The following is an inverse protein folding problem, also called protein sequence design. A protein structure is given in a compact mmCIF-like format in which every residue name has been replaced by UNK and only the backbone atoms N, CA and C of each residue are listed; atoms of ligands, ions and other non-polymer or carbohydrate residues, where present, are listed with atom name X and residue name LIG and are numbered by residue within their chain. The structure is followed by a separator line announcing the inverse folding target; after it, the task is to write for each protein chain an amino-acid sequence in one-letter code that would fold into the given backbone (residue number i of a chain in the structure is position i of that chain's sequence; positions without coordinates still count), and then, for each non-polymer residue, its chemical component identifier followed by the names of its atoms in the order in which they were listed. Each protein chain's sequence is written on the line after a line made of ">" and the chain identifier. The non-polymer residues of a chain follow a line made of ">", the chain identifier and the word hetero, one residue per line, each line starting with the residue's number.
data_IF_155801364056
#
_entry.id   IF_155801364056
#
_cell.length_a   1.000
_cell.length_b   1.000
_cell.length_c   1.000
_cell.angle_alpha   90.00
_cell.angle_beta   90.00
_cell.angle_gamma   90.00
#
_symmetry.space_group_name_H-M   'P 1'
#
loop_
_entity.id
_entity.type
_entity.pdbx_description
1 polymer ?
#
# COMPACT_ATOMS: atom_id res chain seq x y z
N UNK A 1 8.32 10.32 5.56
CA UNK A 1 7.60 9.26 4.43
C UNK A 1 8.08 9.76 3.14
N UNK A 2 8.04 8.86 2.67
CA UNK A 2 8.27 9.12 1.21
C UNK A 2 8.08 9.73 0.20
N UNK A 3 9.12 11.22 -0.30
CA UNK A 3 8.65 12.11 -1.44
C UNK A 3 8.88 11.61 -2.62
N UNK A 4 10.19 10.80 -3.10
CA UNK A 4 9.78 10.56 -4.52
C UNK A 4 10.97 9.84 -5.12
N UNK A 5 10.47 8.99 -5.56
CA UNK A 5 11.53 7.56 -6.65
C UNK A 5 12.32 8.06 -7.78
N UNK A 6 13.29 8.01 -8.02
CA UNK A 6 14.26 7.96 -9.33
C UNK A 6 14.62 6.90 -9.44
N UNK A 7 13.98 5.84 -10.50
CA UNK A 7 14.97 4.75 -11.20
C UNK A 7 15.38 4.83 -12.66
N UNK A 8 16.70 3.92 -12.35
CA UNK A 8 17.72 3.87 -13.42
C UNK A 8 17.71 1.72 -13.60
N UNK A 9 17.54 2.21 -14.71
CA UNK A 9 17.54 0.45 -14.94
C UNK A 9 16.71 -0.71 -14.07
N UNK A 10 16.01 0.06 -13.51
CA UNK A 10 15.23 -0.86 -12.57
C UNK A 10 14.73 -2.01 -13.21
N UNK A 11 14.21 -2.90 -13.12
CA UNK A 11 13.57 -3.87 -14.01
C UNK A 11 12.88 -3.60 -15.22
N UNK A 12 11.69 -3.35 -15.31
CA UNK A 12 11.34 -2.38 -16.66
C UNK A 12 11.59 -0.96 -16.73
N UNK A 13 11.67 -0.08 -15.28
CA UNK A 13 11.73 1.02 -15.00
C UNK A 13 12.95 1.81 -15.45
N UNK A 14 13.25 1.58 -16.85
CA UNK A 14 14.95 2.25 -17.50
C UNK A 14 15.39 3.56 -16.88
N UNK A 15 14.10 4.73 -16.65
CA UNK A 15 14.73 6.18 -16.26
C UNK A 15 13.32 6.71 -16.08
N UNK A 16 12.36 6.43 -14.92
CA UNK A 16 11.33 6.56 -14.34
C UNK A 16 11.67 7.76 -13.19
N UNK A 17 10.69 8.66 -12.51
CA UNK A 17 10.51 9.36 -11.53
C UNK A 17 9.10 9.44 -11.25
N UNK A 18 8.86 8.75 -9.88
CA UNK A 18 7.43 9.28 -9.06
C UNK A 18 7.74 10.04 -8.54
N UNK A 19 6.97 11.53 -8.55
CA UNK A 19 6.35 12.00 -6.31
C UNK A 19 5.09 11.33 -6.36
N UNK A 20 5.76 11.05 -4.67
CA UNK A 20 4.52 10.30 -4.44
C UNK A 20 3.92 11.35 -3.27
N UNK A 21 2.25 11.17 -2.71
CA UNK A 21 1.82 12.36 -2.00
C UNK A 21 1.70 10.95 -0.78
N UNK A 22 0.72 11.58 0.40
CA UNK A 22 0.46 10.92 1.66
C UNK A 22 -0.13 9.36 1.19
N UNK A 23 -1.28 9.59 0.05
CA UNK A 23 -2.01 8.77 -0.55
C UNK A 23 -1.63 8.38 -2.08
N UNK A 24 -1.32 7.50 -2.82
CA UNK A 24 -1.24 7.29 -4.00
C UNK A 24 -2.20 6.13 -4.36
N UNK A 25 -2.51 6.06 -5.40
CA UNK A 25 -3.71 4.92 -6.67
C UNK A 25 -2.24 4.86 -7.64
N UNK A 26 -2.29 3.93 -8.02
CA UNK A 26 -1.51 3.19 -9.30
C UNK A 26 -2.60 2.71 -10.01
N UNK A 27 -2.58 2.54 -10.71
CA UNK A 27 -3.47 2.31 -12.37
C UNK A 27 -2.27 1.83 -12.80
N UNK A 28 -2.82 0.83 -13.78
CA UNK A 28 -1.84 0.33 -14.89
C UNK A 28 -1.93 -0.87 -15.73
N UNK A 29 -1.72 -1.73 -16.62
CA UNK A 29 -1.87 -2.86 -17.28
C UNK A 29 -0.56 -3.95 -16.22
N UNK A 30 -0.65 -5.09 -16.90
CA UNK A 30 0.07 -6.29 -16.19
C UNK A 30 1.87 -5.33 -16.37
N UNK A 31 2.78 -6.04 -15.81
CA UNK A 31 3.66 -5.66 -16.14
C UNK A 31 4.60 -4.06 -16.30
N UNK A 32 3.49 -3.26 -15.94
CA UNK A 32 3.78 -2.21 -16.13
C UNK A 32 4.77 -1.58 -14.94
N UNK A 33 4.93 -2.05 -13.88
CA UNK A 33 6.11 -1.50 -13.00
C UNK A 33 5.37 -1.25 -11.87
N UNK A 34 4.39 -1.45 -11.67
CA UNK A 34 3.14 -0.99 -10.30
C UNK A 34 3.74 -2.17 -8.76
N UNK A 35 4.07 -3.70 -9.34
CA UNK A 35 4.88 -4.49 -8.36
C UNK A 35 6.02 -3.98 -8.33
N UNK A 36 6.84 -3.34 -9.38
CA UNK A 36 8.30 -2.74 -9.18
C UNK A 36 8.35 -1.90 -8.38
N UNK A 37 7.58 -0.84 -7.94
CA UNK A 37 7.29 0.38 -7.21
C UNK A 37 7.11 -0.08 -5.67
N UNK A 38 6.59 -1.21 -5.82
CA UNK A 38 6.01 -2.19 -3.94
C UNK A 38 7.84 -2.26 -3.75
N UNK A 39 8.51 -3.29 -4.93
CA UNK A 39 9.87 -4.21 -4.65
C UNK A 39 10.94 -3.44 -4.26
N UNK A 40 11.00 -1.47 -5.05
CA UNK A 40 11.94 -0.75 -4.49
C UNK A 40 11.96 -0.19 -3.08
N UNK A 41 10.64 -0.03 -2.78
CA UNK A 41 10.55 0.49 -1.50
C UNK A 41 10.65 -0.73 -0.21
N UNK A 42 10.17 -1.78 -0.34
CA UNK A 42 10.85 -3.17 -0.07
C UNK A 42 12.47 -3.37 0.10
N UNK A 43 13.10 -2.72 -0.77
CA UNK A 43 14.16 -3.05 -1.16
C UNK A 43 15.00 -2.26 -0.31
N UNK A 44 14.56 -0.94 -0.19
CA UNK A 44 15.38 0.12 0.61
C UNK A 44 14.91 0.33 2.05
N UNK A 45 13.84 -0.77 2.41
CA UNK A 45 13.57 -1.32 3.92
C UNK A 45 14.73 -2.18 4.45
N UNK A 46 15.08 -3.19 3.51
CA UNK A 46 15.58 -4.43 3.55
C UNK A 46 17.44 -3.89 3.89
N UNK A 47 17.71 -3.23 3.21
CA UNK A 47 19.18 -2.55 3.04
C UNK A 47 19.00 -1.73 4.40
N UNK A 48 18.08 -0.65 4.90
CA UNK A 48 18.16 -0.01 6.26
C UNK A 48 18.08 -0.30 7.27
N UNK A 49 18.30 -1.68 7.58
CA UNK A 49 18.20 -2.56 8.44
C UNK A 49 20.18 -3.83 8.30
N UNK A 50 20.48 -3.24 7.48
CA UNK A 50 21.87 -3.26 7.62
C UNK A 50 22.68 -2.63 7.80
N UNK A 51 24.11 -2.53 9.29
CA UNK A 51 24.74 -2.04 9.01
C UNK A 51 25.16 -0.72 7.99
N UNK A 52 25.46 0.56 8.06
CA UNK A 52 25.66 0.95 6.46
C UNK A 52 26.65 1.14 6.66
N UNK A 53 27.76 1.08 5.98
CA UNK A 53 29.29 1.34 5.62
C UNK A 53 29.29 2.39 4.48
N UNK A 54 29.66 3.28 4.92
CA UNK A 54 30.34 5.11 4.63
C UNK A 54 28.90 6.05 3.90
N UNK A 55 28.70 6.92 4.86
CA UNK A 55 28.72 8.21 4.71
C UNK A 55 29.59 8.84 3.67
N UNK A 56 29.46 8.88 2.20
CA UNK A 56 30.27 9.02 1.10
C UNK A 56 29.92 10.27 0.39
N UNK A 57 30.23 11.78 0.36
CA UNK A 57 29.47 12.73 -0.50
C UNK A 57 29.29 12.28 -2.01
N UNK A 58 28.02 13.05 -2.22
CA UNK A 58 27.29 13.05 -4.13
C UNK A 58 28.78 13.47 -4.81
N UNK A 59 29.08 12.32 -5.27
CA UNK A 59 30.21 12.44 -6.85
C UNK A 59 31.24 11.55 -7.02
N UNK A 60 31.95 10.35 -5.89
CA UNK A 60 33.08 9.96 -6.42
C UNK A 60 32.58 8.24 -7.25
N UNK A 61 32.89 7.99 -8.17
CA UNK A 61 32.99 6.09 -8.11
C UNK A 61 33.54 5.82 -7.52
N UNK A 62 33.23 4.86 -6.93
CA UNK A 62 33.65 3.68 -6.05
C UNK A 62 34.86 3.11 -6.69
N UNK A 63 36.03 3.48 -6.61
CA UNK A 63 37.40 3.27 -7.58
C UNK A 63 37.53 1.65 -6.83
N UNK A 64 37.46 0.56 -8.20
CA UNK A 64 36.85 -0.93 -8.14
C UNK A 64 35.63 -1.60 -8.35
N UNK A 65 34.29 -0.97 -8.16
CA UNK A 65 33.04 -1.30 -8.18
C UNK A 65 32.89 -1.70 -9.56
N UNK A 66 32.56 -3.14 -10.02
CA UNK A 66 31.72 -2.79 -10.97
C UNK A 66 30.44 -1.77 -11.53
N UNK A 67 30.85 -1.47 -12.71
CA UNK A 67 29.87 -0.32 -12.99
C UNK A 67 28.60 -0.36 -12.79
N UNK A 68 27.98 0.13 -11.52
CA UNK A 68 26.43 -0.35 -10.92
C UNK A 68 25.31 0.34 -12.62
N UNK A 69 25.03 -0.92 -12.84
CA UNK A 69 24.13 -0.86 -13.80
C UNK A 69 22.38 -0.18 -13.65
N UNK A 70 22.04 -0.23 -12.27
CA UNK A 70 20.87 -0.17 -11.84
C UNK A 70 21.25 0.73 -10.49
N UNK A 71 20.02 1.80 -10.44
CA UNK A 71 20.10 3.05 -9.55
C UNK A 71 18.56 3.13 -9.15
N UNK A 72 18.34 3.63 -7.42
CA UNK A 72 16.79 3.80 -7.35
C UNK A 72 17.25 5.28 -5.97
N UNK A 73 16.97 6.08 -6.48
CA UNK A 73 17.29 7.11 -5.53
C UNK A 73 15.76 7.72 -4.68
N UNK A 74 15.99 7.52 -3.32
CA UNK A 74 14.77 8.19 -2.87
C UNK A 74 14.96 9.50 -1.87
N UNK A 75 14.01 10.23 -2.06
CA UNK A 75 13.84 11.56 -1.12
C UNK A 75 12.83 11.31 -0.26
N UNK A 76 13.07 11.97 0.92
CA UNK A 76 11.94 12.08 1.70
C UNK A 76 11.20 13.07 2.02
N UNK A 77 9.81 13.20 2.70
CA UNK A 77 9.13 14.79 3.33
C UNK A 77 9.98 15.14 4.00
N UNK A 78 9.32 16.62 4.21
CA UNK A 78 9.59 17.21 5.85
C UNK A 78 9.16 16.66 7.11
N UNK A 79 9.90 16.82 8.16
CA UNK A 79 11.05 17.20 8.22
C UNK A 79 12.56 16.63 7.50
N UNK A 80 13.08 16.14 6.84
CA UNK A 80 13.50 14.77 6.29
C UNK A 80 14.20 14.79 5.16
N UNK A 81 13.44 16.37 4.47
CA UNK A 81 13.90 16.45 3.23
C UNK A 81 15.07 16.62 2.85
N UNK A 82 16.29 17.06 3.46
CA UNK A 82 17.45 16.95 3.63
C UNK A 82 18.67 15.61 3.26
N UNK A 83 17.68 14.42 3.62
CA UNK A 83 18.15 13.16 3.65
C UNK A 83 17.63 12.89 2.09
N UNK A 84 18.73 11.88 1.47
CA UNK A 84 18.30 10.83 0.33
C UNK A 84 18.93 9.67 0.66
N UNK A 85 18.78 8.68 0.15
CA UNK A 85 18.91 7.03 0.17
C UNK A 85 18.93 7.28 -1.19
N UNK A 86 20.36 6.48 -1.78
CA UNK A 86 20.67 5.56 -2.82
C UNK A 86 20.67 4.36 -2.52
N UNK A 87 19.96 3.72 -3.48
CA UNK A 87 19.98 2.28 -3.61
C UNK A 87 20.98 1.78 -4.76
N UNK A 88 22.05 1.34 -5.23
CA UNK A 88 22.45 1.06 -6.36
C UNK A 88 22.56 -0.86 -6.28
N UNK A 89 23.18 -1.20 -7.48
CA UNK A 89 24.28 -2.69 -7.73
C UNK A 89 24.46 -2.89 -9.06
N UNK A 90 24.53 -4.00 -9.06
CA UNK A 90 25.24 -4.68 -10.60
C UNK A 90 23.64 -5.01 -11.59
N UNK A 91 22.76 -5.07 -11.09
CA UNK A 91 21.33 -4.92 -11.86
C UNK A 91 20.39 -4.52 -11.20
N UNK A 92 19.05 -4.23 -11.71
CA UNK A 92 17.62 -4.34 -11.49
C UNK A 92 17.31 -5.38 -10.37
N UNK A 93 17.50 -6.60 -10.18
CA UNK A 93 17.50 -8.04 -9.46
C UNK A 93 18.63 -7.61 -8.33
N UNK A 94 19.86 -7.22 -8.50
CA UNK A 94 20.63 -7.19 -7.23
C UNK A 94 20.94 -5.67 -6.91
N UNK A 95 19.93 -5.07 -6.40
CA UNK A 95 20.60 -3.69 -5.51
C UNK A 95 20.89 -4.02 -4.27
N UNK A 96 21.69 -4.23 -3.87
CA UNK A 96 22.90 -4.70 -2.68
C UNK A 96 23.26 -3.42 -2.04
N UNK A 97 23.74 -2.15 -2.22
CA UNK A 97 24.15 -1.50 -1.62
C UNK A 97 23.07 0.09 -1.87
N UNK A 98 23.59 0.51 -0.26
CA UNK A 98 22.93 1.25 0.33
C UNK A 98 24.02 2.90 0.28
N UNK A 99 23.62 3.77 0.14
CA UNK A 99 24.58 5.52 0.22
C UNK A 99 23.23 6.10 0.79
N UNK A 100 23.48 6.98 1.93
CA UNK A 100 23.05 8.00 2.57
C UNK A 100 23.88 9.07 2.05
N UNK A 101 22.75 10.43 1.97
CA UNK A 101 23.40 11.77 2.23
C UNK A 101 22.72 12.71 2.43
N UNK A 102 22.99 13.96 2.70
CA UNK A 102 22.31 15.49 3.30
C UNK A 102 22.17 14.94 4.72
N UNK A 103 22.52 13.83 5.48
CA UNK A 103 22.04 13.66 6.66
C UNK A 103 23.53 14.05 7.72
N UNK A 104 22.96 14.48 9.17
CA UNK A 104 23.81 14.79 10.15
C UNK A 104 24.09 13.72 10.98
N UNK A 105 23.53 12.55 10.63
CA UNK A 105 23.28 11.67 11.45
C UNK A 105 22.26 11.34 13.01
N UNK A 106 20.84 12.49 12.49
CA UNK A 106 19.94 12.17 13.06
C UNK A 106 18.54 12.11 12.79
N UNK A 107 18.96 12.46 11.44
CA UNK A 107 17.51 12.57 10.13
C UNK A 107 17.50 11.13 9.89
N UNK A 108 18.28 10.46 9.61
CA UNK A 108 19.09 9.32 9.01
C UNK A 108 18.68 8.11 9.75
N UNK A 109 18.35 7.85 11.46
CA UNK A 109 18.06 7.39 12.04
C UNK A 109 16.17 7.21 12.40
N UNK A 110 15.54 8.65 12.37
CA UNK A 110 14.23 8.55 11.88
C UNK A 110 13.63 8.04 10.86
N UNK A 111 14.21 8.42 9.77
CA UNK A 111 14.10 7.66 8.07
C UNK A 111 13.94 5.92 8.47
N UNK A 112 15.56 5.38 9.41
CA UNK A 112 15.16 4.35 9.22
C UNK A 112 14.25 3.88 10.16
N UNK A 113 14.11 4.09 11.25
CA UNK A 113 12.62 3.89 12.03
C UNK A 113 11.63 3.72 11.43
N UNK A 114 10.67 4.84 10.33
CA UNK A 114 9.97 5.19 9.68
C UNK A 114 10.17 3.35 8.81
N UNK A 115 11.39 3.45 8.19
CA UNK A 115 11.59 2.27 6.73
C UNK A 115 11.23 0.84 7.71
N UNK A 116 11.33 0.65 8.92
CA UNK A 116 11.25 -0.43 9.78
C UNK A 116 9.57 -0.62 9.55
N UNK A 117 8.63 0.37 9.72
CA UNK A 117 7.39 0.06 9.88
C UNK A 117 6.60 0.24 8.25
N UNK A 118 7.56 0.12 7.01
CA UNK A 118 7.24 -0.22 5.98
C UNK A 118 6.45 -1.75 5.99
N UNK A 119 5.09 -1.87 5.29
CA UNK A 119 4.56 -3.13 5.44
C UNK A 119 3.77 -3.05 3.97
N UNK A 120 3.73 -4.35 3.05
CA UNK A 120 2.95 -4.94 1.73
C UNK A 120 2.10 -5.99 2.32
N UNK A 121 0.93 -5.32 1.80
CA UNK A 121 -0.31 -6.46 1.96
C UNK A 121 -0.73 -6.71 0.43
N UNK A 122 -0.90 -8.51 0.14
CA UNK A 122 -1.52 -9.23 -1.08
C UNK A 122 -2.41 -10.15 0.15
N UNK A 123 -3.41 -9.60 0.06
CA UNK A 123 -4.47 -10.55 1.26
C UNK A 123 -4.93 -11.71 0.63
N UNK A 124 -4.86 -13.08 0.96
CA UNK A 124 -5.37 -13.88 0.68
C UNK A 124 -6.86 -14.72 1.10
N UNK A 125 -8.01 -14.19 0.80
CA UNK A 125 -9.00 -14.76 1.38
C UNK A 125 -9.17 -16.54 2.09
N UNK A 126 -8.51 -17.23 1.36
CA UNK A 126 -7.81 -18.17 2.14
C UNK A 126 -7.49 -18.42 3.27
N UNK A 127 -6.25 -17.98 3.26
CA UNK A 127 -5.60 -17.23 4.28
C UNK A 127 -6.14 -16.61 5.50
N UNK A 128 -7.14 -15.81 5.44
CA UNK A 128 -7.79 -15.23 6.14
C UNK A 128 -8.84 -15.76 6.92
N UNK A 129 -9.40 -16.76 6.27
CA UNK A 129 -10.72 -16.96 6.51
C UNK A 129 -10.03 -18.10 7.80
N UNK A 130 -8.86 -18.73 7.51
CA UNK A 130 -7.55 -20.29 8.47
C UNK A 130 -7.85 -19.56 9.81
N UNK A 131 -7.85 -20.44 10.98
CA UNK A 131 -7.65 -20.21 12.05
C UNK A 131 -5.97 -20.01 12.83
N UNK A 132 -6.17 -18.86 12.94
CA UNK A 132 -4.66 -18.51 12.98
C UNK A 132 -4.23 -18.57 14.84
N UNK A 133 -2.43 -18.88 14.96
CA UNK A 133 -2.11 -19.32 16.22
C UNK A 133 -2.30 -17.63 17.44
N UNK A 134 -3.05 -18.14 18.23
CA UNK A 134 -2.94 -17.00 19.51
C UNK A 134 -2.23 -16.29 19.63
N UNK A 135 -0.70 -16.56 19.79
CA UNK A 135 0.32 -15.45 19.84
C UNK A 135 0.45 -14.78 18.64
N UNK A 136 -0.09 -15.00 17.51
CA UNK A 136 0.13 -13.89 15.99
C UNK A 136 -0.34 -12.82 16.21
N UNK A 137 -1.27 -12.11 16.87
CA UNK A 137 -1.96 -10.91 16.85
C UNK A 137 -1.05 -9.89 17.03
N UNK A 138 -0.07 -10.05 17.04
CA UNK A 138 0.75 -8.24 17.15
C UNK A 138 0.74 -7.17 16.21
N UNK A 139 0.24 -8.37 15.05
CA UNK A 139 0.85 -7.22 13.70
C UNK A 139 0.00 -7.83 12.55
N UNK A 140 -0.77 -7.41 11.76
CA UNK A 140 -1.17 -8.03 10.52
C UNK A 140 -0.18 -8.65 9.87
N UNK A 141 -0.40 -10.01 9.50
CA UNK A 141 0.86 -10.63 8.57
C UNK A 141 0.41 -10.07 6.64
N UNK A 142 1.14 -9.91 6.10
CA UNK A 142 0.91 -9.58 4.54
C UNK A 142 0.15 -10.13 3.90
N UNK A 143 -0.17 -11.41 3.69
CA UNK A 143 -1.58 -11.98 3.54
C UNK A 143 -2.55 -12.14 4.50
N UNK A 144 -2.92 -11.50 5.63
CA UNK A 144 -3.55 -11.52 6.44
C UNK A 144 -4.40 -12.90 7.27
N UNK A 145 -3.58 -13.77 6.64
CA UNK A 145 -3.69 -15.15 7.66
C UNK A 145 -3.83 -15.04 9.15
N UNK A 146 -3.28 -14.05 9.76
CA UNK A 146 -3.65 -14.45 11.59
C UNK A 146 -4.70 -12.96 11.60
N UNK A 147 -5.33 -12.74 10.90
CA UNK A 147 -6.23 -11.63 10.93
C UNK A 147 -7.34 -11.62 12.52
N UNK A 148 -7.98 -13.36 12.42
CA UNK A 148 -8.70 -13.97 13.60
C UNK A 148 -7.80 -13.46 15.18
N UNK A 149 -6.52 -13.52 14.92
CA UNK A 149 -5.58 -13.08 16.15
C UNK A 149 -5.47 -11.87 16.31
N UNK A 150 -5.23 -11.01 15.13
CA UNK A 150 -5.03 -9.32 15.35
C UNK A 150 -6.51 -8.86 16.01
N UNK A 151 -7.53 -9.28 15.85
CA UNK A 151 -8.60 -8.88 16.26
C UNK A 151 -9.06 -9.27 17.46
N UNK A 152 -8.47 -10.48 17.81
CA UNK A 152 -8.70 -11.12 19.25
C UNK A 152 -7.74 -10.13 20.14
N UNK A 153 -6.37 -9.26 19.72
CA UNK A 153 -5.74 -9.16 20.55
C UNK A 153 -6.08 -7.05 20.60
N UNK A 154 -7.66 -6.65 19.79
CA UNK A 154 -7.41 -5.58 19.88
C UNK A 154 -8.73 -5.73 20.80
N UNK A 155 -9.68 -6.55 20.58
CA UNK A 155 -10.45 -7.19 21.65
C UNK A 155 -9.87 -7.36 23.38
N UNK A 156 -9.07 -7.52 23.14
CA UNK A 156 -8.74 -7.89 24.95
C UNK A 156 -7.48 -6.38 24.97
N UNK A 157 -7.21 -6.05 24.14
CA UNK A 157 -5.73 -5.18 24.80
C UNK A 157 -6.29 -3.56 24.60
N UNK A 158 -7.05 -3.35 23.26
CA UNK A 158 -7.64 -2.28 23.50
C UNK A 158 -9.33 -2.36 22.50
N UNK A 159 -10.21 -2.49 24.05
CA UNK A 159 -11.31 -2.64 23.95
C UNK A 159 -12.40 -1.49 23.17
N UNK A 160 -12.03 -0.25 23.72
CA UNK A 160 -12.49 0.79 23.14
C UNK A 160 -12.34 0.94 21.37
N UNK A 161 -11.01 0.60 20.90
CA UNK A 161 -10.71 0.50 20.26
C UNK A 161 -11.42 -0.44 18.85
N UNK A 162 -11.39 -1.66 19.58
CA UNK A 162 -11.87 -2.93 18.92
C UNK A 162 -13.69 -2.31 18.70
N UNK A 163 -13.98 -1.97 19.82
CA UNK A 163 -15.43 -1.42 19.33
C UNK A 163 -16.13 -0.64 18.44
N UNK A 164 -14.95 0.30 18.61
CA UNK A 164 -15.37 1.12 17.36
C UNK A 164 -14.61 1.03 15.62
N UNK A 165 -14.22 -0.33 15.62
CA UNK A 165 -13.97 -1.04 14.47
C UNK A 165 -14.95 -1.79 14.45
N UNK A 166 -16.06 -2.50 15.04
CA UNK A 166 -16.55 -3.46 15.35
C UNK A 166 -17.69 -3.00 15.14
N UNK A 167 -18.13 -1.49 14.91
CA UNK A 167 -19.14 -0.42 14.98
C UNK A 167 -18.89 -0.19 13.62
N UNK A 168 -18.03 0.08 13.06
CA UNK A 168 -17.73 0.10 11.47
C UNK A 168 -18.16 -0.95 10.38
N UNK A 169 -17.49 -1.73 10.94
CA UNK A 169 -17.73 -3.35 10.49
C UNK A 169 -19.39 -3.37 10.08
N UNK A 170 -19.84 -3.27 11.11
CA UNK A 170 -21.23 -3.54 11.21
C UNK A 170 -22.14 -2.57 9.86
N UNK A 171 -21.53 -1.28 10.12
CA UNK A 171 -22.14 -0.06 9.49
C UNK A 171 -21.95 -0.49 7.98
N UNK A 172 -20.40 -1.08 7.43
CA UNK A 172 -19.86 -1.40 6.26
C UNK A 172 -20.91 -2.76 5.34
N UNK A 173 -21.06 -3.73 6.48
CA UNK A 173 -21.67 -4.91 6.44
C UNK A 173 -22.73 -5.01 6.95
N UNK A 174 -24.16 -4.20 6.77
CA UNK A 174 -25.31 -4.13 7.28
C UNK A 174 -26.06 -5.48 7.67
N UNK A 175 -25.65 -6.50 7.00
CA UNK A 175 -26.05 -8.06 7.17
C UNK A 175 -25.77 -8.48 8.51
N UNK A 176 -24.97 -7.98 8.68
CA UNK A 176 -24.10 -8.67 10.14
C UNK A 176 -24.51 -7.83 11.47
N UNK A 177 -24.43 -8.62 12.70
CA UNK A 177 -23.95 -7.32 13.94
C UNK A 177 -23.22 -7.34 14.94
N UNK A 178 -22.67 -8.09 14.09
CA UNK A 178 -20.90 -8.35 15.22
C UNK A 178 -19.61 -9.28 14.84
N UNK A 179 -18.54 -9.04 15.29
CA UNK A 179 -17.84 -10.16 14.39
C UNK A 179 -17.42 -10.78 15.94
N UNK A 180 -17.51 -12.32 15.39
CA UNK A 180 -17.14 -13.26 16.62
C UNK A 180 -16.08 -14.11 16.52
N UNK A 181 -15.26 -14.16 17.32
CA UNK A 181 -13.75 -14.61 17.64
C UNK A 181 -14.03 -15.69 18.74
N UNK A 182 -13.25 -16.84 18.37
CA UNK A 182 -13.15 -17.92 18.92
C UNK A 182 -12.21 -18.30 19.37
N UNK A 183 -11.47 -19.07 20.20
CA UNK A 183 -10.56 -19.88 20.84
C UNK A 183 -10.52 -20.97 20.88
N UNK A 184 -10.30 -22.37 19.76
CA UNK A 184 -10.43 -23.67 19.62
C UNK A 184 -9.30 -24.06 19.90
N UNK A 185 -8.95 -25.01 21.29
CA UNK A 185 -8.35 -26.24 21.97
C UNK A 185 -7.46 -27.02 20.78
N UNK A 186 -6.28 -26.42 20.57
CA UNK A 186 -5.32 -27.29 19.14
C UNK A 186 -5.73 -26.73 17.86
N UNK A 187 -6.82 -26.01 17.44
CA UNK A 187 -7.12 -25.29 16.41
C UNK A 187 -6.25 -24.07 15.91
N UNK A 188 -6.61 -23.26 17.05
CA UNK A 188 -6.41 -21.50 17.14
C UNK A 188 -7.46 -20.68 17.32
N UNK A 189 -7.27 -19.72 16.89
CA UNK A 189 -7.75 -18.56 17.03
C UNK A 189 -8.98 -18.82 15.57
N UNK A 190 -9.96 -18.56 15.74
CA UNK A 190 -10.83 -18.32 14.37
C UNK A 190 -11.75 -17.65 13.85
N UNK A 191 -12.16 -16.78 13.32
CA UNK A 191 -13.26 -15.78 12.77
C UNK A 191 -14.79 -15.95 12.25
N UNK A 192 -15.58 -15.32 12.68
CA UNK A 192 -16.82 -15.85 12.06
C UNK A 192 -17.44 -14.08 12.19
N UNK A 193 -18.74 -14.11 11.11
CA UNK A 193 -19.60 -12.34 11.60
C UNK A 193 -21.18 -13.22 12.30
N UNK A 194 -21.72 -12.50 12.75
CA UNK A 194 -23.35 -12.92 13.48
C UNK A 194 -24.04 -12.11 12.70
N UNK A 195 -25.43 -12.55 11.82
CA UNK A 195 -26.15 -12.29 10.82
C UNK A 195 -26.93 -11.56 11.87
N UNK A 196 -27.86 -10.84 11.15
CA UNK A 196 -28.81 -9.94 11.78
C UNK A 196 -30.67 -10.95 12.41
N UNK A 197 -30.73 -12.17 11.09
CA UNK A 197 -31.85 -12.52 11.15
C UNK A 197 -31.97 -13.55 12.02
N UNK A 198 -30.74 -14.51 12.03
CA UNK A 198 -30.95 -15.97 12.52
C UNK A 198 -30.10 -16.42 14.09
N UNK A 199 -29.44 -15.68 14.77
CA UNK A 199 -28.15 -15.32 15.34
C UNK A 199 -27.33 -16.86 15.26
N UNK A 200 -27.46 -16.52 13.77
CA UNK A 200 -26.18 -17.83 13.29
C UNK A 200 -25.13 -17.19 13.35
N UNK A 201 -23.60 -18.41 13.24
CA UNK A 201 -22.62 -17.08 13.14
C UNK A 201 -21.77 -17.86 12.00
N UNK A 202 -21.81 -16.95 10.49
CA UNK A 202 -20.87 -17.78 9.47
C UNK A 202 -19.86 -17.05 9.75
N UNK A 203 -19.07 -18.98 9.71
CA UNK A 203 -17.58 -18.57 10.08
C UNK A 203 -16.82 -18.23 8.80
N UNK A 204 -15.34 -18.04 9.12
CA UNK A 204 -14.69 -16.97 7.71
C UNK A 204 -14.77 -17.89 6.72
N UNK A 205 -14.51 -18.97 6.40
CA UNK A 205 -14.66 -20.13 5.35
C UNK A 205 -15.68 -19.52 4.62
N UNK A 206 -17.11 -19.07 4.96
CA UNK A 206 -18.43 -18.56 4.28
C UNK A 206 -18.48 -17.67 4.23
N UNK A 207 -17.48 -16.74 4.74
CA UNK A 207 -17.61 -15.18 4.14
C UNK A 207 -17.29 -14.91 2.89
N UNK A 208 -18.22 -13.99 1.81
CA UNK A 208 -17.18 -13.71 0.70
C UNK A 208 -15.98 -12.93 0.80
N UNK A 209 -14.98 -12.92 -0.15
CA UNK A 209 -13.56 -12.00 -0.14
C UNK A 209 -13.75 -10.57 0.13
N UNK A 210 -14.61 -10.32 -0.06
CA UNK A 210 -14.95 -8.57 -0.42
C UNK A 210 -15.01 -8.35 1.50
N UNK A 211 -15.84 -9.50 2.10
CA UNK A 211 -15.94 -9.08 3.47
C UNK A 211 -14.76 -8.96 4.59
N UNK A 212 -13.77 -10.51 3.67
CA UNK A 212 -12.53 -10.35 4.69
C UNK A 212 -11.99 -10.04 4.08
N UNK A 213 -11.90 -8.71 3.14
CA UNK A 213 -10.78 -7.76 2.92
C UNK A 213 -10.97 -6.63 3.53
N UNK A 214 -12.51 -6.54 3.62
CA UNK A 214 -13.04 -5.43 4.21
C UNK A 214 -12.55 -5.30 5.50
N UNK A 215 -12.70 -6.58 7.11
CA UNK A 215 -12.32 -6.91 7.93
C UNK A 215 -10.75 -6.13 7.65
N UNK A 216 -9.74 -6.73 7.29
CA UNK A 216 -8.43 -6.62 6.90
C UNK A 216 -7.96 -4.82 6.98
N UNK A 217 -8.95 -4.02 5.73
CA UNK A 217 -8.76 -2.78 5.75
C UNK A 217 -9.21 -1.88 7.04
N UNK A 218 -10.19 -2.15 8.14
CA UNK A 218 -10.54 -2.54 9.09
C UNK A 218 -9.49 -2.80 10.53
N UNK A 219 -8.73 -4.07 10.11
CA UNK A 219 -7.74 -3.70 10.72
C UNK A 219 -6.54 -2.94 11.09
N UNK A 220 -6.06 -2.97 9.67
CA UNK A 220 -5.24 -1.64 9.44
C UNK A 220 -5.52 -0.38 9.45
N UNK A 221 -6.89 -0.33 9.53
CA UNK A 221 -7.33 1.35 9.74
C UNK A 221 -7.28 1.93 11.12
N UNK A 222 -7.71 0.84 12.10
CA UNK A 222 -7.58 0.77 13.53
C UNK A 222 -6.88 0.24 14.23
N UNK A 223 -5.34 -0.04 13.52
CA UNK A 223 -4.08 -0.64 14.25
C UNK A 223 -3.85 0.51 15.58
N UNK A 224 -3.76 -0.32 16.87
CA UNK A 224 -3.11 0.59 17.67
C UNK A 224 -1.72 1.68 17.76
N UNK A 225 -1.11 0.86 16.46
CA UNK A 225 0.27 1.62 16.30
C UNK A 225 0.48 1.18 14.84
N UNK A 226 0.04 1.94 13.69
CA UNK A 226 0.08 1.93 12.52
C UNK A 226 1.50 1.95 11.84
N UNK A 227 1.51 1.21 10.48
CA UNK A 227 3.23 1.15 9.70
C UNK A 227 3.08 2.50 9.65
N UNK A 228 3.82 2.82 8.76
CA UNK A 228 4.59 4.18 8.63
C UNK A 228 4.11 4.39 7.24
N UNK A 229 4.04 3.27 6.47
CA UNK A 229 4.32 3.63 5.03
C UNK A 229 2.72 1.87 4.57
N UNK A 230 1.90 2.11 4.29
CA UNK A 230 1.26 0.81 3.14
C UNK A 230 1.67 0.72 1.90
N UNK A 231 1.63 -0.42 1.36
CA UNK A 231 1.40 -1.01 0.20
C UNK A 231 0.28 -1.96 -0.30
N UNK A 232 -0.61 -1.73 -0.84
CA UNK A 232 -1.54 -3.05 -0.37
C UNK A 232 -1.96 -2.95 -2.85
N UNK A 233 -1.88 -4.34 -2.59
CA UNK A 233 -1.82 -4.74 -4.08
C UNK A 233 -3.31 -5.12 -4.61
N UNK A 234 -3.94 -4.40 -5.35
CA UNK A 234 -5.40 -5.18 -5.36
C UNK A 234 -6.33 -4.34 -4.11
N UNK A 235 -6.40 -3.45 -3.93
CA UNK A 235 -7.13 -3.07 -2.91
C UNK A 235 -8.77 -3.40 -3.06
N UNK A 236 -9.47 -3.22 -4.02
CA UNK A 236 -10.57 -3.43 -4.69
C UNK A 236 -10.95 -4.71 -4.21
N UNK A 237 -10.23 -6.05 -4.99
CA UNK A 237 -10.43 -7.38 -4.89
C UNK A 237 -11.25 -7.66 -4.19
N UNK A 238 -12.22 -8.29 -5.02
CA UNK A 238 -13.92 -9.39 -4.60
C UNK A 238 -14.36 -8.14 -3.89
N UNK A 239 -14.41 -6.49 -3.93
CA UNK A 239 -15.36 -5.47 -3.11
C UNK A 239 -16.49 -5.24 -4.14
N UNK A 240 -17.81 -5.21 -4.07
CA UNK A 240 -18.90 -4.48 -4.69
C UNK A 240 -18.54 -3.30 -5.12
N UNK A 241 -18.38 -2.90 -6.67
CA UNK A 241 -18.23 -1.23 -6.92
C UNK A 241 -19.41 -0.18 -5.93
N UNK A 242 -20.59 -0.60 -5.64
CA UNK A 242 -20.84 0.46 -4.38
C UNK A 242 -20.70 0.66 -3.03
N UNK A 243 -19.37 -0.42 -2.65
CA UNK A 243 -18.37 -0.18 -1.64
C UNK A 243 -17.58 0.44 -1.99
N UNK A 244 -16.75 0.55 -2.73
CA UNK A 244 -15.61 1.55 -3.39
C UNK A 244 -15.21 2.32 -2.58
N UNK A 245 -16.01 3.06 -2.56
CA UNK A 245 -16.02 4.80 -1.58
C UNK A 245 -15.83 4.02 -0.04
N UNK A 246 -16.61 3.07 0.19
CA UNK A 246 -15.60 2.50 1.93
C UNK A 246 -14.29 2.49 2.16
N UNK A 247 -13.98 2.04 1.09
CA UNK A 247 -12.29 1.16 0.50
C UNK A 247 -11.56 2.54 0.95
N UNK A 248 -11.78 3.74 -0.11
CA UNK A 248 -11.10 4.78 -0.50
C UNK A 248 -11.52 5.79 1.52
N UNK A 249 -12.76 5.62 1.46
CA UNK A 249 -12.50 6.04 3.21
C UNK A 249 -11.80 5.79 4.40
N UNK A 250 -12.05 4.50 4.17
CA UNK A 250 -10.92 3.49 5.41
C UNK A 250 -9.65 4.25 5.33
N UNK A 251 -9.03 4.02 3.68
CA UNK A 251 -7.57 4.69 3.59
C UNK A 251 -6.93 6.08 3.51
N UNK A 252 -8.20 6.82 3.26
CA UNK A 252 -8.00 8.67 3.71
C UNK A 252 -7.90 8.47 5.35
N UNK A 253 -8.78 7.57 6.31
CA UNK A 253 -8.20 7.41 7.76
C UNK A 253 -6.67 7.32 8.10
N UNK A 254 -6.47 6.28 7.13
CA UNK A 254 -4.77 5.91 7.37
C UNK A 254 -3.79 6.85 6.84
N UNK A 255 -3.96 7.85 5.57
CA UNK A 255 -2.93 8.93 5.24
C UNK A 255 -3.69 10.12 5.88
N UNK A 256 -5.11 10.49 6.45
CA UNK A 256 -5.41 11.68 6.48
C UNK A 256 -6.40 11.84 7.68
N UNK A 257 -4.94 11.25 9.28
CA UNK A 257 -5.86 10.84 9.85
C UNK A 257 -6.65 12.41 10.77
N UNK A 258 -5.72 13.19 10.37
CA UNK A 258 -6.49 14.76 11.24
C UNK A 258 -8.31 15.26 10.53
N UNK A 259 -7.74 14.95 9.30
CA UNK A 259 -9.00 14.97 8.48
C UNK A 259 -9.87 14.57 8.72
N UNK A 260 -10.13 13.19 9.20
CA UNK A 260 -10.85 12.52 10.19
C UNK A 260 -11.27 12.73 11.33
N UNK A 261 -10.80 13.70 12.03
CA UNK A 261 -10.43 13.98 13.53
C UNK A 261 -10.08 12.69 14.38
N UNK A 262 -8.88 12.22 13.88
CA UNK A 262 -8.07 11.39 14.28
C UNK A 262 -6.59 12.10 14.98
N UNK A 263 -6.37 11.54 16.09
CA UNK A 263 -5.25 12.50 16.60
C UNK A 263 -4.37 10.91 16.23
N UNK A 264 -3.77 10.91 15.49
CA UNK A 264 -2.38 9.93 15.00
C UNK A 264 -1.47 9.99 14.09
N UNK A 265 -0.56 10.11 14.11
CA UNK A 265 0.53 9.98 13.16
C UNK A 265 -0.28 9.51 11.50
N UNK A 266 0.02 10.39 10.45
CA UNK A 266 -0.74 9.92 9.15
C UNK A 266 0.19 8.58 8.54
N UNK A 267 0.01 7.92 8.06
CA UNK A 267 0.93 6.69 6.87
C UNK A 267 0.48 6.82 5.49
N UNK A 268 1.52 6.48 4.76
CA UNK A 268 1.96 6.78 3.36
C UNK A 268 1.70 5.65 3.03
N UNK A 269 0.19 5.66 2.05
CA UNK A 269 -0.53 4.56 1.44
C UNK A 269 0.04 4.57 0.06
N UNK A 270 0.06 3.56 -0.07
CA UNK A 270 1.06 2.99 -1.72
C UNK A 270 -0.51 1.97 -2.29
N UNK A 271 -1.51 2.14 -2.76
CA UNK A 271 -2.79 1.23 -3.29
C UNK A 271 -2.61 1.01 -4.62
N UNK A 272 -2.38 0.05 -5.16
CA UNK A 272 -2.56 -0.55 -6.88
C UNK A 272 -4.33 -0.94 -7.20
N UNK A 273 -5.06 -0.44 -7.87
CA UNK A 273 -6.33 -1.25 -8.50
C UNK A 273 -6.20 -1.31 -10.00
N UNK A 274 -7.61 -2.15 -10.26
CA UNK A 274 -7.51 -2.71 -11.62
C UNK A 274 -9.04 -1.99 -11.99
N UNK A 275 -9.78 -1.16 -10.78
CA UNK A 275 -11.31 -1.28 -11.52
C UNK A 275 -10.79 0.47 -11.34
N UNK A 276 -11.98 0.53 -12.70
CA UNK A 276 -12.54 1.99 -13.12
C UNK A 276 -13.16 2.48 -12.14
N UNK A 277 -14.01 1.73 -11.64
CA UNK A 277 -15.01 2.50 -10.34
C UNK A 277 -14.38 2.75 -9.11
N UNK A 278 -13.19 2.17 -8.72
CA UNK A 278 -12.21 2.70 -7.16
C UNK A 278 -11.75 4.13 -8.00
N UNK A 279 -10.77 4.00 -9.30
CA UNK A 279 -10.38 4.99 -9.77
C UNK A 279 -11.31 6.48 -10.04
N UNK A 280 -13.03 6.51 -10.44
CA UNK A 280 -13.67 7.77 -10.02
C UNK A 280 -13.93 7.91 -8.60
N UNK A 281 -13.45 7.05 -8.02
CA UNK A 281 -13.41 7.84 -6.08
C UNK A 281 -12.57 9.32 -6.20
N UNK A 282 -11.53 9.11 -7.12
CA UNK A 282 -10.42 9.84 -6.68
C UNK A 282 -10.60 11.18 -7.81
N UNK A 283 -11.64 11.26 -8.43
CA UNK A 283 -11.82 12.22 -9.25
C UNK A 283 -11.32 13.87 -8.96
N UNK A 284 -11.28 14.00 -7.23
CA UNK A 284 -11.09 15.33 -7.57
C UNK A 284 -9.81 15.21 -6.53
N UNK A 285 -9.36 14.24 -6.46
CA UNK A 285 -8.10 14.14 -6.07
C UNK A 285 -6.82 13.64 -7.18
N UNK A 286 -6.71 14.41 -8.33
CA UNK A 286 -6.24 13.78 -9.67
C UNK A 286 -4.32 14.14 -9.17
N UNK A 287 -3.68 14.41 -8.56
CA UNK A 287 -2.59 14.50 -7.68
C UNK A 287 -2.16 12.90 -7.17
N UNK A 288 -3.23 12.07 -6.66
CA UNK A 288 -3.48 10.94 -5.70
C UNK A 288 -2.94 10.41 -6.82
N UNK A 289 -3.06 10.36 -8.10
CA UNK A 289 -3.40 8.84 -9.17
C UNK A 289 -1.81 9.04 -9.99
N UNK A 290 -1.62 7.65 -10.37
CA UNK A 290 -0.62 7.32 -11.26
C UNK A 290 -0.86 6.73 -11.72
N UNK A 291 -0.66 6.82 -13.02
CA UNK A 291 -0.62 5.91 -14.19
C UNK A 291 0.29 5.34 -14.36
N UNK A 292 0.74 3.74 -14.76
CA UNK A 292 1.88 3.30 -14.83
C UNK A 292 1.54 2.66 -15.92
N UNK A 293 2.33 3.42 -16.97
CA UNK A 293 2.71 2.77 -18.46
C UNK A 293 3.47 1.66 -18.84
N UNK A 294 3.76 0.46 -20.08
CA UNK A 294 4.07 0.06 -20.34
C UNK A 294 4.54 0.05 -21.83
N UNK A 295 5.40 0.59 -22.05
CA UNK A 295 6.25 0.31 -23.57
C UNK A 295 6.91 -0.49 -23.75
N UNK A 296 6.42 -1.62 -24.78
CA UNK A 296 7.30 -2.68 -24.93
C UNK A 296 8.02 -2.81 -23.69
N UNK A 297 9.22 -3.08 -23.32
CA UNK A 297 9.92 -3.21 -22.52
C UNK A 297 10.57 -2.47 -21.50
N UNK A 298 10.15 -1.01 -21.93
CA UNK A 298 9.99 -0.25 -20.42
C UNK A 298 8.92 0.12 -19.79
N UNK A 299 8.70 0.66 -18.41
CA UNK A 299 7.63 1.03 -17.97
C UNK A 299 7.98 2.52 -17.47
N UNK A 300 7.04 3.32 -17.45
CA UNK A 300 6.87 4.89 -17.16
C UNK A 300 5.64 5.23 -15.90
N UNK A 301 6.10 5.74 -15.11
CA UNK A 301 5.03 6.53 -14.31
C UNK A 301 4.57 7.74 -14.71
N UNK A 302 3.48 8.24 -14.36
CA UNK A 302 2.84 9.80 -14.71
C UNK A 302 1.93 9.94 -13.90
N UNK A 303 1.65 11.33 -13.10
CA UNK A 303 0.65 11.44 -12.15
C UNK A 303 -0.09 12.07 -12.86
N UNK A 304 -1.49 11.51 -12.92
CA UNK A 304 -2.87 12.24 -13.44
C UNK A 304 -2.53 13.93 -13.74
N UNK A 305 -2.80 14.32 -12.76
CA UNK A 305 -2.28 16.29 -12.36
C UNK A 305 -1.44 16.64 -13.06
N UNK A 306 -0.69 15.92 -13.41
CA UNK A 306 0.63 16.62 -14.31
C UNK A 306 0.49 16.42 -15.61
N UNK A 307 -1.21 15.70 -16.10
CA UNK A 307 -1.66 16.13 -17.69
C UNK A 307 -1.89 17.52 -17.88
N UNK A 308 -1.41 17.45 -18.87
CA UNK A 308 -2.15 19.09 -19.73
C UNK A 308 -3.34 19.65 -20.11
N UNK A 309 -4.17 18.18 -20.19
CA UNK A 309 -5.95 17.85 -21.15
C UNK A 309 -6.73 17.82 -20.21
N UNK A 310 -5.84 17.33 -18.89
CA UNK A 310 -6.89 17.00 -17.45
C UNK A 310 -8.08 17.73 -17.21
N UNK A 311 -7.90 18.73 -17.07
CA UNK A 311 -9.38 19.70 -16.94
C UNK A 311 -9.98 19.78 -18.13
N UNK A 312 -9.96 19.30 -19.14
CA UNK A 312 -11.15 18.64 -20.45
C UNK A 312 -11.31 17.37 -20.27
N UNK A 313 -10.83 16.77 -19.80
CA UNK A 313 -10.78 15.15 -19.46
C UNK A 313 -11.92 14.88 -18.68
N UNK A 314 -11.69 15.52 -17.29
CA UNK A 314 -12.88 15.75 -16.55
C UNK A 314 -13.73 16.09 -16.67
N UNK A 315 -14.19 17.35 -17.33
CA UNK A 315 -15.17 18.03 -18.11
C UNK A 315 -15.87 16.82 -19.01
N UNK A 316 -15.22 15.96 -19.98
CA UNK A 316 -16.22 14.88 -20.90
C UNK A 316 -16.55 14.04 -20.19
N UNK A 317 -15.79 13.34 -18.93
CA UNK A 317 -16.22 12.29 -18.55
C UNK A 317 -15.89 11.45 -17.31
N UNK A 318 -16.07 10.58 -16.84
CA UNK A 318 -15.53 9.25 -15.92
C UNK A 318 -13.78 9.20 -16.07
N UNK A 319 -13.36 9.23 -14.82
CA UNK A 319 -11.85 8.59 -15.05
C UNK A 319 -11.99 7.08 -15.53
N UNK A 320 -12.87 6.29 -14.67
CA UNK A 320 -12.65 5.03 -15.26
C UNK A 320 -13.44 4.20 -16.77
N UNK A 321 -14.37 5.12 -17.15
CA UNK A 321 -14.52 5.04 -18.54
C UNK A 321 -13.40 5.88 -19.84
N UNK A 322 -12.91 6.95 -19.19
CA UNK A 322 -11.79 7.36 -19.89
C UNK A 322 -10.57 6.52 -19.79
N UNK A 323 -10.23 5.47 -18.99
CA UNK A 323 -8.81 4.62 -18.37
C UNK A 323 -9.72 3.59 -19.55
N UNK A 324 -11.00 3.02 -19.19
CA UNK A 324 -11.19 1.83 -19.53
C UNK A 324 -11.01 2.13 -21.16
N UNK A 325 -11.68 3.06 -21.93
CA UNK A 325 -11.46 3.52 -23.50
C UNK A 325 -9.88 4.10 -23.79
N UNK A 326 -8.65 3.81 -22.61
CA UNK A 326 -7.71 4.14 -23.44
C UNK A 326 -6.82 5.60 -23.06
N UNK A 327 -7.96 6.57 -23.19
CA UNK A 327 -7.62 8.42 -23.76
C UNK A 327 -6.61 8.91 -22.18
N UNK A 328 -7.06 7.73 -20.85
CA UNK A 328 -5.83 8.29 -19.55
C UNK A 328 -4.56 7.81 -20.25
N UNK A 329 -4.46 6.72 -20.98
CA UNK A 329 -3.24 5.61 -20.80
C UNK A 329 -3.35 4.96 -20.07
N UNK A 330 -2.18 4.24 -19.89
CA UNK A 330 -1.72 3.12 -18.48
C UNK A 330 -2.79 1.64 -19.14
N UNK A 331 -2.91 1.58 -20.16
CA UNK A 331 -4.00 0.51 -20.91
C UNK A 331 -2.93 -0.54 -21.22
N UNK A 332 -3.35 -2.06 -21.61
CA UNK A 332 -2.28 -3.09 -22.54
C UNK A 332 -2.25 -2.18 -23.93
N UNK A 333 -1.13 -2.18 -24.61
CA UNK A 333 -0.93 -2.44 -25.85
C UNK A 333 -1.62 -3.69 -26.75
N UNK A 334 -2.51 -3.14 -28.01
CA UNK A 334 -3.08 -4.05 -28.74
C UNK A 334 -1.67 -3.83 -29.91
N UNK A 335 -1.23 -5.71 -30.13
CA UNK A 335 -0.60 -5.42 -31.16
C UNK A 335 -1.74 -5.40 -32.62
N UNK A 336 -1.63 -4.07 -33.51
CA UNK A 336 -2.40 -4.60 -35.03
C UNK A 336 -1.49 -5.98 -35.52
N UNK A 337 -2.32 -6.72 -35.56
CA UNK A 337 -1.90 -8.00 -36.03
C UNK A 337 -2.00 -8.25 -37.75
#
# INVERSE_FOLDING_TARGET
>A
MIASIQFRSFKALRAAGLRLEPFNLIIGPNGSGKTSLIQAILRLRALSQQSCPATEAVGAPLAGAKKATAELLFTFMPPHARVSARVSGVSGLVCDQLQVSGDDGTDWAEVQAQLQRVRVFLFDHYAMAAPAAPESGRELAANGGNLASVLYAYRTQHPSLYAALETEAVRLMPEFTGIELRHDLGVGMSLGMRLCDEDEILPAEALSQGNLYTLALLALTYDPNPPSIVCIEEVDRGIHPRRLRDVRDLLYRLSYPAACGLSRQPVQVIATTHSPYLLDQFRDHPEEIVIAEKNGRSATFARLIDRPDLEELLREGSLGDMWFAGVLGGVPEEREL
#
